data_IF_686897668530
#
_entry.id   IF_686897668530
#
_cell.length_a   1.000
_cell.length_b   1.000
_cell.length_c   1.000
_cell.angle_alpha   90.00
_cell.angle_beta   90.00
_cell.angle_gamma   90.00
#
_symmetry.space_group_name_H-M   'P 1'
#
loop_
_entity.id
_entity.type
_entity.pdbx_description
1 polymer ?
#
# COMPACT_ATOMS: atom_id res chain seq x y z
N UNK A 1 17.12 -24.78 20.81
CA UNK A 1 18.04 -23.97 19.38
C UNK A 1 16.60 -23.79 18.73
N UNK A 2 16.10 -22.23 18.13
CA UNK A 2 14.92 -21.79 17.88
C UNK A 2 14.65 -22.22 16.59
N UNK A 3 13.91 -23.20 16.23
CA UNK A 3 12.95 -23.02 14.85
C UNK A 3 12.22 -21.88 14.43
N UNK A 4 13.33 -21.14 13.26
CA UNK A 4 12.61 -20.21 13.24
C UNK A 4 11.16 -20.41 12.35
N UNK A 5 9.93 -20.48 12.26
CA UNK A 5 8.74 -20.28 11.35
C UNK A 5 8.87 -19.62 10.42
N UNK A 6 8.66 -20.35 9.13
CA UNK A 6 8.65 -19.76 7.79
C UNK A 6 7.26 -19.29 7.38
N UNK A 7 6.66 -18.10 7.23
CA UNK A 7 5.81 -17.57 6.87
C UNK A 7 5.03 -17.85 5.42
N UNK A 8 3.97 -19.04 5.87
CA UNK A 8 3.00 -19.33 4.20
C UNK A 8 1.98 -19.07 4.88
N UNK A 9 1.81 -17.70 3.71
CA UNK A 9 0.59 -17.32 4.64
C UNK A 9 -0.49 -17.22 2.87
N UNK A 10 -1.11 -18.44 2.84
CA UNK A 10 -2.11 -18.20 1.15
C UNK A 10 -3.12 -17.04 1.13
N UNK A 11 -3.34 -16.72 0.00
CA UNK A 11 -4.58 -15.71 0.22
C UNK A 11 -5.72 -17.13 0.50
N UNK A 12 -6.54 -16.44 1.02
CA UNK A 12 -8.00 -17.35 1.39
C UNK A 12 -8.33 -17.72 -0.12
N UNK A 13 -7.71 -17.45 -1.35
CA UNK A 13 -9.18 -17.21 -2.56
C UNK A 13 -7.88 -18.04 -3.30
N UNK A 14 -6.60 -18.29 -2.90
CA UNK A 14 -5.29 -18.77 -3.72
C UNK A 14 -5.40 -20.22 -3.07
N UNK A 15 -5.23 -21.76 -4.05
CA UNK A 15 -4.76 -22.85 -3.82
C UNK A 15 -3.37 -22.46 -3.34
N UNK A 16 -2.98 -23.47 -2.35
CA UNK A 16 -1.72 -23.56 -2.12
C UNK A 16 -1.61 -24.40 -2.84
N UNK A 17 0.19 -23.36 -3.14
CA UNK A 17 1.17 -24.18 -4.36
C UNK A 17 1.64 -25.44 -4.09
N UNK A 18 0.88 -26.73 -4.84
CA UNK A 18 1.59 -28.36 -4.79
C UNK A 18 3.31 -28.26 -4.55
N UNK A 19 3.83 -28.80 -3.53
CA UNK A 19 5.29 -29.05 -3.48
C UNK A 19 5.32 -29.66 -4.65
N UNK A 20 6.27 -29.58 -5.11
CA UNK A 20 7.12 -30.62 -6.75
C UNK A 20 8.24 -31.07 -5.94
N UNK A 21 8.10 -32.63 -6.07
CA UNK A 21 8.89 -33.67 -5.20
C UNK A 21 9.78 -33.85 -6.03
N UNK A 22 11.25 -33.77 -6.26
CA UNK A 22 12.33 -33.29 -6.84
C UNK A 22 13.07 -34.95 -6.93
N UNK A 23 12.38 -35.71 -8.18
CA UNK A 23 13.49 -37.32 -8.35
C UNK A 23 14.92 -37.14 -8.67
N UNK A 24 15.61 -38.13 -7.77
CA UNK A 24 16.64 -37.84 -8.36
C UNK A 24 17.36 -38.94 -8.85
N UNK A 25 17.96 -38.84 -10.67
CA UNK A 25 18.30 -40.48 -10.82
C UNK A 25 19.91 -39.89 -11.23
N UNK A 26 20.98 -40.09 -10.98
CA UNK A 26 22.24 -40.30 -11.54
C UNK A 26 22.71 -40.95 -12.16
N UNK A 27 23.76 -40.45 -13.18
CA UNK A 27 24.25 -41.32 -14.47
C UNK A 27 25.09 -40.41 -15.61
N UNK A 28 25.97 -39.58 -15.78
CA UNK A 28 27.74 -40.31 -16.61
C UNK A 28 27.05 -40.08 -17.58
N UNK A 29 28.22 -39.48 -18.73
CA UNK A 29 29.54 -38.76 -17.92
C UNK A 29 30.25 -38.15 -19.95
N UNK A 30 30.38 -37.15 -20.03
CA UNK A 30 31.56 -37.20 -20.27
C UNK A 30 32.19 -35.54 -20.94
N UNK A 31 33.15 -35.31 -20.58
CA UNK A 31 34.49 -34.61 -21.04
C UNK A 31 33.98 -33.42 -22.10
N UNK A 32 34.06 -32.24 -21.61
CA UNK A 32 35.04 -31.53 -22.39
C UNK A 32 35.57 -30.26 -20.89
N UNK A 33 36.62 -30.79 -20.38
CA UNK A 33 37.01 -29.66 -19.79
C UNK A 33 37.99 -28.72 -20.16
N UNK A 34 38.11 -27.75 -19.43
CA UNK A 34 39.01 -26.80 -19.61
C UNK A 34 38.59 -25.53 -20.33
N UNK A 35 37.61 -24.26 -19.52
CA UNK A 35 38.27 -23.00 -19.79
C UNK A 35 37.77 -22.33 -18.47
N UNK A 36 38.39 -22.19 -17.50
CA UNK A 36 38.54 -21.32 -16.72
C UNK A 36 38.06 -21.68 -14.97
N UNK A 37 38.41 -21.97 -14.16
CA UNK A 37 38.53 -21.51 -12.82
C UNK A 37 38.76 -20.33 -12.10
N UNK A 38 37.21 -20.07 -12.34
CA UNK A 38 37.18 -18.95 -10.90
C UNK A 38 36.24 -19.78 -10.27
N UNK A 39 36.71 -20.31 -9.43
CA UNK A 39 36.16 -20.47 -7.74
C UNK A 39 35.89 -18.78 -6.96
N UNK A 40 34.49 -18.74 -7.14
CA UNK A 40 33.77 -18.27 -6.63
C UNK A 40 32.87 -19.04 -6.36
N UNK A 41 32.62 -19.74 -4.49
CA UNK A 41 31.57 -20.33 -4.29
C UNK A 41 29.99 -19.36 -4.64
N UNK A 42 29.61 -19.50 -5.64
CA UNK A 42 28.09 -19.42 -5.92
C UNK A 42 27.40 -20.04 -4.69
N UNK A 43 26.97 -19.97 -3.63
CA UNK A 43 25.52 -20.11 -3.13
C UNK A 43 24.76 -19.45 -3.78
N UNK A 44 23.68 -20.00 -4.43
CA UNK A 44 22.70 -19.85 -4.84
C UNK A 44 22.10 -19.02 -3.33
N UNK A 45 21.50 -17.90 -3.67
CA UNK A 45 21.05 -17.14 -3.11
C UNK A 45 19.18 -18.06 -2.50
N UNK A 46 19.41 -19.00 -1.25
CA UNK A 46 18.92 -19.82 -0.41
C UNK A 46 18.02 -18.43 -0.04
N UNK A 47 17.13 -17.90 -0.37
CA UNK A 47 15.59 -17.53 0.38
C UNK A 47 15.40 -16.69 -0.43
N UNK A 48 14.00 -16.98 -1.02
CA UNK A 48 12.88 -16.62 -1.13
C UNK A 48 12.66 -15.72 -0.13
N UNK A 49 12.92 -14.60 0.35
CA UNK A 49 12.06 -13.87 1.51
C UNK A 49 10.98 -13.37 1.60
N UNK A 50 10.12 -15.00 2.11
CA UNK A 50 8.70 -14.90 2.27
C UNK A 50 8.28 -13.49 3.05
N UNK A 51 7.45 -12.49 2.70
CA UNK A 51 7.00 -11.39 3.32
C UNK A 51 6.76 -11.25 4.48
N UNK A 52 7.28 -10.73 5.15
CA UNK A 52 7.62 -10.75 7.10
C UNK A 52 6.41 -9.95 7.77
N UNK A 53 5.89 -9.17 7.10
CA UNK A 53 4.84 -8.43 7.06
C UNK A 53 3.29 -8.70 6.22
N UNK A 54 2.11 -8.31 6.16
CA UNK A 54 1.01 -8.38 5.95
C UNK A 54 0.52 -7.22 6.30
N UNK A 55 0.18 -6.03 5.24
CA UNK A 55 -0.81 -5.04 5.06
C UNK A 55 -1.87 -5.01 4.41
N UNK A 56 -3.11 -4.95 4.75
CA UNK A 56 -4.43 -5.25 4.23
C UNK A 56 -4.57 -4.05 3.74
N UNK A 57 -4.97 -3.26 2.85
CA UNK A 57 -5.77 -1.77 2.22
C UNK A 57 -6.85 -2.28 1.74
N UNK A 58 -8.22 -1.57 2.62
CA UNK A 58 -9.67 -1.49 1.61
C UNK A 58 -9.39 -0.20 1.30
N UNK A 59 -9.88 0.20 0.24
CA UNK A 59 -9.97 1.55 -0.63
C UNK A 59 -11.64 2.08 -1.06
N UNK A 60 -12.15 3.34 -0.57
CA UNK A 60 -12.98 3.68 -1.15
C UNK A 60 -12.37 3.99 -2.97
N UNK A 61 -11.47 4.01 -3.16
CA UNK A 61 -11.05 4.67 -4.97
C UNK A 61 -10.42 3.37 -5.19
N UNK A 62 -10.49 3.14 -6.68
CA UNK A 62 -10.89 1.88 -7.27
C UNK A 62 -9.10 1.62 -7.84
N UNK A 63 -8.43 2.66 -8.90
CA UNK A 63 -7.39 3.07 -9.79
C UNK A 63 -6.46 3.54 -9.27
N UNK A 64 -6.30 4.72 -9.00
CA UNK A 64 -5.05 5.50 -8.43
C UNK A 64 -4.69 4.71 -7.22
N UNK A 65 -5.20 4.66 -6.20
CA UNK A 65 -4.39 4.01 -4.83
C UNK A 65 -3.94 2.75 -4.79
N UNK A 66 -4.74 1.56 -5.67
CA UNK A 66 -4.06 0.40 -6.40
C UNK A 66 -2.51 0.55 -6.68
N UNK A 67 -2.56 1.21 -8.35
CA UNK A 67 -1.01 2.08 -8.64
C UNK A 67 -0.03 2.21 -7.82
N UNK A 68 -0.59 3.16 -6.72
CA UNK A 68 0.45 3.44 -5.52
C UNK A 68 0.99 2.19 -5.29
N UNK A 69 0.39 1.19 -4.91
CA UNK A 69 1.02 -0.13 -4.32
C UNK A 69 1.39 -0.79 -5.40
N UNK A 70 0.91 -0.53 -6.28
CA UNK A 70 1.67 -1.56 -7.59
C UNK A 70 3.03 -2.33 -7.70
N UNK A 71 3.72 -1.34 -7.27
CA UNK A 71 5.69 -1.83 -7.91
C UNK A 71 6.15 -2.48 -6.75
N UNK A 72 5.20 -2.45 -5.14
CA UNK A 72 5.03 -3.39 -4.29
C UNK A 72 4.63 -4.66 -4.35
N UNK A 73 3.59 -4.93 -4.74
CA UNK A 73 2.77 -6.12 -5.53
C UNK A 73 3.78 -7.03 -6.52
N UNK A 74 4.05 -6.00 -7.62
CA UNK A 74 4.43 -6.68 -8.36
C UNK A 74 6.12 -7.15 -8.39
N UNK A 75 6.55 -7.22 -7.48
CA UNK A 75 7.72 -7.52 -6.67
C UNK A 75 8.30 -7.69 -5.48
N UNK A 76 7.35 -9.17 -5.16
CA UNK A 76 6.87 -9.92 -4.13
C UNK A 76 8.74 -10.13 -3.63
N UNK A 77 9.23 -10.86 -4.56
CA UNK A 77 10.48 -11.12 -3.24
C UNK A 77 11.88 -10.06 -3.38
N UNK A 78 11.54 -9.01 -3.63
CA UNK A 78 12.11 -7.70 -3.31
C UNK A 78 11.92 -6.72 -2.31
N UNK A 79 10.24 -7.02 -1.97
CA UNK A 79 9.94 -6.28 -0.79
C UNK A 79 9.75 -7.44 0.57
N UNK A 80 10.39 -7.66 1.62
CA UNK A 80 9.79 -7.72 3.22
C UNK A 80 8.68 -7.74 3.26
N UNK A 81 7.54 -6.89 2.92
CA UNK A 81 6.15 -6.74 2.96
C UNK A 81 4.74 -6.93 1.88
N UNK A 82 3.75 -7.61 2.03
CA UNK A 82 2.99 -8.08 1.35
C UNK A 82 1.90 -6.99 1.36
N UNK A 83 1.09 -6.34 0.44
CA UNK A 83 -0.48 -5.65 0.21
C UNK A 83 -1.42 -6.46 -0.29
N UNK A 84 -1.96 -6.49 0.33
CA UNK A 84 -3.71 -7.13 0.08
C UNK A 84 -4.11 -6.06 -0.25
N UNK A 85 -4.88 -5.67 -1.47
CA UNK A 85 -5.52 -4.48 -1.72
C UNK A 85 -7.03 -4.70 -1.99
N UNK A 86 -7.96 -4.04 -1.87
CA UNK A 86 -9.43 -4.35 -2.18
C UNK A 86 -10.10 -2.93 -2.13
N UNK A 87 -10.74 -2.81 -3.15
CA UNK A 87 -11.19 -1.84 -3.29
C UNK A 87 -12.80 -1.87 -2.94
N UNK A 88 -13.45 -1.09 -2.91
CA UNK A 88 -15.19 -0.91 -2.33
C UNK A 88 -15.86 -1.48 -3.98
N UNK A 89 -16.49 -2.50 -3.62
CA UNK A 89 -17.57 -3.07 -5.03
C UNK A 89 -18.33 -2.64 -5.16
N UNK A 90 -19.47 -1.47 -4.63
CA UNK A 90 -20.15 -0.59 -4.30
C UNK A 90 -20.16 1.02 -4.78
N UNK A 91 -18.55 1.14 -5.09
CA UNK A 91 -18.25 2.47 -4.72
C UNK A 91 -19.26 3.35 -5.78
N UNK A 92 -19.51 2.56 -7.14
CA UNK A 92 -20.47 3.52 -8.01
C UNK A 92 -21.91 3.59 -7.61
N UNK A 93 -22.07 2.72 -6.97
CA UNK A 93 -23.68 2.79 -6.35
C UNK A 93 -24.42 4.08 -5.26
N UNK A 94 -22.95 4.76 -5.18
CA UNK A 94 -23.62 5.75 -4.57
C UNK A 94 -24.55 5.44 -3.01
N UNK A 95 -24.09 4.47 -2.37
CA UNK A 95 -25.24 3.74 -1.39
C UNK A 95 -24.39 3.97 0.39
N UNK A 96 -24.66 3.86 0.96
CA UNK A 96 -23.81 4.03 2.42
C UNK A 96 -22.50 3.11 1.74
N UNK A 97 -21.78 3.31 2.70
CA UNK A 97 -20.00 2.76 2.51
C UNK A 97 -20.30 1.19 3.04
N UNK A 98 -20.32 0.29 1.67
CA UNK A 98 -19.80 -0.92 1.95
C UNK A 98 -18.70 -1.83 2.39
N UNK A 99 -17.63 -0.91 1.48
CA UNK A 99 -16.15 -0.90 2.61
C UNK A 99 -16.13 -1.19 3.78
N UNK A 100 -16.78 -0.75 4.85
CA UNK A 100 -16.42 -1.00 6.30
C UNK A 100 -17.13 -2.10 6.46
N UNK A 101 -17.93 -2.50 6.19
CA UNK A 101 -18.49 -4.08 6.61
C UNK A 101 -17.94 -5.32 5.71
N UNK A 102 -17.45 -4.77 4.69
CA UNK A 102 -16.64 -5.67 3.66
C UNK A 102 -14.89 -5.51 4.36
N UNK A 103 -14.47 -4.42 5.08
CA UNK A 103 -13.44 -4.76 5.56
C UNK A 103 -13.06 -4.88 6.71
N UNK A 104 -14.73 -5.03 7.62
CA UNK A 104 -14.44 -5.83 9.13
C UNK A 104 -14.47 -7.54 8.58
N UNK A 105 -15.62 -8.00 7.96
CA UNK A 105 -15.33 -9.46 7.57
C UNK A 105 -14.01 -10.28 6.85
N UNK A 106 -13.46 -9.24 6.36
CA UNK A 106 -12.05 -9.71 6.01
C UNK A 106 -11.10 -9.74 6.86
N UNK A 107 -11.12 -8.34 7.12
CA UNK A 107 -10.07 -8.31 8.65
C UNK A 107 -10.16 -9.55 10.07
N UNK A 108 -11.84 -10.36 9.37
CA UNK A 108 -11.99 -10.99 10.52
C UNK A 108 -11.48 -12.23 9.95
N UNK A 109 -11.35 -12.58 8.90
CA UNK A 109 -10.95 -13.52 7.90
C UNK A 109 -9.33 -13.83 8.11
N UNK A 110 -8.51 -12.55 8.32
CA UNK A 110 -7.07 -12.18 8.13
C UNK A 110 -6.93 -12.63 9.96
N UNK A 111 -7.30 -12.83 10.72
CA UNK A 111 -7.49 -12.59 12.05
C UNK A 111 -7.51 -13.83 12.69
N UNK A 112 -8.14 -14.76 11.51
CA UNK A 112 -7.78 -15.91 12.00
C UNK A 112 -6.82 -16.98 11.88
N UNK A 113 -5.35 -15.96 10.95
CA UNK A 113 -4.25 -16.97 10.39
C UNK A 113 -3.28 -15.87 11.14
N UNK A 114 -3.25 -14.92 11.81
CA UNK A 114 -2.60 -13.82 12.05
C UNK A 114 -1.49 -14.18 12.95
N UNK A 115 -0.31 -14.08 12.55
CA UNK A 115 0.77 -14.21 13.80
C UNK A 115 0.84 -13.16 15.05
N UNK A 116 1.03 -13.85 15.91
CA UNK A 116 0.95 -13.23 17.18
C UNK A 116 2.22 -12.16 17.07
N UNK A 117 3.32 -12.82 16.83
CA UNK A 117 4.52 -12.04 16.70
C UNK A 117 4.64 -10.82 15.93
N UNK A 118 4.14 -10.99 14.84
CA UNK A 118 4.17 -10.40 13.98
C UNK A 118 2.58 -9.95 13.59
N UNK A 119 1.68 -9.02 14.34
CA UNK A 119 0.32 -9.25 13.78
C UNK A 119 0.24 -8.19 12.40
N UNK A 120 -0.62 -8.63 11.50
CA UNK A 120 -1.27 -8.23 10.39
C UNK A 120 -1.63 -6.89 10.47
N UNK A 121 -1.76 -5.65 9.25
CA UNK A 121 -2.13 -4.22 9.79
C UNK A 121 -2.80 -4.09 8.94
N UNK A 122 -4.26 -3.39 9.10
CA UNK A 122 -5.47 -3.21 8.53
C UNK A 122 -5.72 -1.42 8.21
N UNK A 123 -5.93 -1.39 7.17
CA UNK A 123 -5.82 0.09 6.66
C UNK A 123 -7.11 0.31 5.71
N UNK A 124 -8.25 1.64 6.19
CA UNK A 124 -9.16 1.88 5.27
C UNK A 124 -8.70 3.03 4.81
N UNK A 125 -8.89 3.31 3.43
CA UNK A 125 -8.12 4.70 2.90
C UNK A 125 -9.99 5.26 2.56
N UNK A 126 -9.48 6.35 2.43
CA UNK A 126 -10.68 7.29 1.92
C UNK A 126 -10.37 8.97 1.74
N UNK A 127 -11.92 9.38 0.81
CA UNK A 127 -11.54 10.64 0.96
C UNK A 127 -12.96 11.31 1.29
N UNK A 128 -12.25 12.74 1.74
CA UNK A 128 -14.01 13.39 2.45
C UNK A 128 -14.73 13.94 1.56
N UNK A 129 -14.59 13.91 0.18
CA UNK A 129 -15.66 14.02 -0.39
C UNK A 129 -16.21 13.19 -0.85
N UNK A 130 -16.27 11.28 -0.73
CA UNK A 130 -16.69 10.61 -0.76
C UNK A 130 -17.61 10.43 0.43
N UNK A 131 -17.23 11.10 1.45
CA UNK A 131 -18.22 10.29 2.55
C UNK A 131 -18.40 11.24 4.07
N UNK A 132 -18.02 12.47 3.65
CA UNK A 132 -18.20 13.33 4.67
C UNK A 132 -19.25 13.33 5.46
N UNK A 133 -20.78 12.67 5.39
CA UNK A 133 -21.61 12.80 6.13
C UNK A 133 -21.36 11.23 7.21
N UNK A 134 -20.96 10.41 6.82
CA UNK A 134 -20.12 8.71 6.87
C UNK A 134 -19.22 8.60 8.05
N UNK A 135 -18.13 9.72 7.77
CA UNK A 135 -16.58 10.03 8.22
C UNK A 135 -16.91 9.55 9.87
N UNK A 136 -17.92 9.90 10.41
CA UNK A 136 -17.31 9.78 11.93
C UNK A 136 -18.27 8.36 12.46
N UNK A 137 -18.70 8.09 11.48
CA UNK A 137 -19.38 6.48 11.56
C UNK A 137 -18.18 5.53 11.00
N UNK A 138 -17.57 5.60 9.92
CA UNK A 138 -16.40 5.18 9.79
C UNK A 138 -15.52 4.92 10.57
N UNK A 139 -14.90 6.31 11.02
CA UNK A 139 -14.07 6.71 12.26
C UNK A 139 -13.88 5.03 13.45
N UNK A 140 -15.49 5.34 14.17
CA UNK A 140 -15.77 4.71 15.48
C UNK A 140 -15.86 3.06 14.79
N UNK A 141 -16.47 2.70 13.79
CA UNK A 141 -16.45 1.55 13.32
C UNK A 141 -14.97 0.93 13.00
N UNK A 142 -14.51 1.63 12.44
CA UNK A 142 -12.62 1.31 12.08
C UNK A 142 -12.22 0.79 13.79
N UNK A 143 -12.26 1.85 14.53
CA UNK A 143 -11.46 1.95 15.66
C UNK A 143 -11.98 0.55 16.28
N UNK A 144 -13.15 0.13 16.10
CA UNK A 144 -13.66 -0.99 17.21
C UNK A 144 -13.51 -2.21 16.60
N UNK A 145 -12.32 -1.97 15.05
CA UNK A 145 -12.22 -3.60 14.49
C UNK A 145 -11.12 -3.32 14.23
N UNK A 146 -10.21 -2.70 15.01
CA UNK A 146 -8.52 -2.48 14.36
C UNK A 146 -8.07 -2.30 13.06
N UNK A 147 -8.86 -1.32 12.59
CA UNK A 147 -8.80 -0.78 11.15
C UNK A 147 -8.26 0.83 11.68
N UNK A 148 -7.05 0.98 10.56
CA UNK A 148 -6.64 2.15 10.96
C UNK A 148 -7.32 3.08 9.72
N UNK A 149 -8.36 4.00 9.99
CA UNK A 149 -8.89 4.62 9.18
C UNK A 149 -7.83 6.06 8.75
N UNK A 150 -7.37 6.15 7.37
CA UNK A 150 -6.77 7.08 6.35
C UNK A 150 -7.42 7.72 5.98
N UNK A 151 -7.48 9.05 5.72
CA UNK A 151 -8.09 10.22 5.16
C UNK A 151 -7.25 11.25 4.10
N UNK A 152 -8.10 11.22 3.10
CA UNK A 152 -6.94 12.66 2.44
C UNK A 152 -8.23 13.29 1.82
N UNK A 153 -7.87 14.74 2.48
CA UNK A 153 -8.75 16.00 1.58
C UNK A 153 -8.68 16.95 0.94
N UNK A 154 -9.14 16.99 -0.51
CA UNK A 154 -10.08 16.43 -0.37
C UNK A 154 -9.84 14.99 -1.53
N UNK A 155 -8.77 14.93 -1.75
CA UNK A 155 -9.04 13.56 -2.29
C UNK A 155 -7.24 12.76 -2.37
N UNK A 156 -6.97 11.46 -2.68
CA UNK A 156 -6.34 10.77 -2.59
C UNK A 156 -4.71 11.66 -3.61
N UNK A 157 -4.95 12.41 -4.87
CA UNK A 157 -4.70 13.40 -4.97
C UNK A 157 -3.64 14.88 -4.23
N UNK A 158 -4.30 14.37 -3.12
CA UNK A 158 -3.57 15.40 -1.81
C UNK A 158 -1.93 14.67 -1.96
N UNK A 159 -2.18 13.87 -1.74
CA UNK A 159 -0.65 12.39 -1.15
C UNK A 159 0.15 12.34 -2.06
N UNK A 160 -0.60 12.39 -3.24
CA UNK A 160 0.42 12.10 -4.60
C UNK A 160 1.13 13.89 -4.85
N UNK A 161 0.25 14.87 -4.77
CA UNK A 161 0.80 15.81 -5.21
C UNK A 161 2.39 16.33 -4.24
N UNK A 162 2.16 16.07 -2.85
CA UNK A 162 3.04 16.20 -1.87
C UNK A 162 4.47 14.96 -2.25
N UNK A 163 4.37 14.33 -3.21
CA UNK A 163 5.61 13.46 -3.97
C UNK A 163 5.99 14.08 -4.73
N UNK A 164 5.82 15.20 -5.29
CA UNK A 164 6.53 16.35 -6.12
C UNK A 164 6.39 17.79 -5.84
N UNK A 165 5.53 18.38 -4.49
CA UNK A 165 6.09 19.38 -4.27
C UNK A 165 5.75 19.52 -2.76
N UNK A 166 6.49 20.62 -2.16
CA UNK A 166 6.72 20.48 -0.52
C UNK A 166 5.54 21.80 0.02
N UNK A 167 5.05 22.20 -0.64
CA UNK A 167 4.22 23.49 -0.19
C UNK A 167 2.77 23.37 -0.75
N UNK A 168 2.05 23.67 0.75
CA UNK A 168 0.13 23.54 0.29
C UNK A 168 -0.07 24.40 -1.20
N UNK A 169 -1.21 23.88 -1.48
CA UNK A 169 -1.63 23.94 -2.57
C UNK A 169 -2.35 25.63 -3.24
N UNK A 170 -1.86 26.42 -2.44
CA UNK A 170 -2.05 27.94 -2.42
C UNK A 170 -2.40 28.54 -3.42
N UNK A 171 -1.80 28.02 -4.69
CA UNK A 171 -2.30 28.67 -5.87
C UNK A 171 -3.57 28.26 -6.72
N UNK A 172 -4.18 26.87 -6.19
CA UNK A 172 -5.65 26.66 -6.71
C UNK A 172 -6.71 27.44 -6.31
N UNK A 173 -7.32 27.68 -7.00
CA UNK A 173 -8.57 28.43 -6.22
C UNK A 173 -9.76 27.39 -5.97
N UNK A 174 -10.06 27.23 -4.97
CA UNK A 174 -10.96 26.16 -4.60
C UNK A 174 -12.68 27.12 -5.08
N UNK A 175 -13.04 25.80 -5.45
CA UNK A 175 -14.68 26.26 -6.00
C UNK A 175 -15.34 26.26 -4.60
N UNK A 176 -16.37 27.37 -4.72
CA UNK A 176 -17.35 27.43 -3.79
C UNK A 176 -18.29 26.42 -3.71
N UNK A 177 -18.76 25.46 -4.38
CA UNK A 177 -19.54 24.31 -4.58
C UNK A 177 -18.13 23.03 -3.92
N UNK A 178 -18.47 22.97 -2.72
CA UNK A 178 -17.56 21.83 -2.21
C UNK A 178 -17.37 20.22 -2.80
N UNK A 179 -18.86 20.24 -3.54
CA UNK A 179 -18.83 18.65 -3.85
C UNK A 179 -17.78 18.57 -5.18
N UNK A 180 -17.77 20.25 -5.62
CA UNK A 180 -16.73 20.39 -6.99
C UNK A 180 -14.84 20.44 -6.95
N UNK A 181 -14.79 20.60 -5.39
CA UNK A 181 -12.67 20.80 -4.73
C UNK A 181 -12.48 19.58 -5.55
N UNK A 182 -13.00 18.22 -4.89
CA UNK A 182 -11.52 17.62 -5.51
C UNK A 182 -11.83 17.18 -7.14
N UNK A 183 -13.00 17.12 -7.80
CA UNK A 183 -12.72 17.09 -9.12
C UNK A 183 -11.80 18.82 -9.97
N UNK A 184 -12.13 19.37 -9.41
CA UNK A 184 -11.12 21.03 -10.00
C UNK A 184 -9.96 21.03 -9.56
N UNK A 185 -9.15 20.34 -7.92
CA UNK A 185 -8.12 19.38 -7.46
C UNK A 185 -7.67 18.92 -8.16
N UNK A 186 -8.44 17.68 -8.89
CA UNK A 186 -7.65 16.78 -9.91
C UNK A 186 -7.01 17.66 -11.79
N UNK A 187 -8.42 18.34 -11.83
CA UNK A 187 -7.73 18.99 -13.29
C UNK A 187 -6.70 20.08 -12.68
N UNK A 188 -6.77 21.16 -12.14
CA UNK A 188 -6.05 21.54 -11.63
C UNK A 188 -4.32 21.07 -11.61
N UNK A 189 -4.35 20.01 -10.80
CA UNK A 189 -3.22 19.11 -9.90
C UNK A 189 -2.11 18.59 -11.59
N UNK A 190 -2.83 18.12 -12.15
CA UNK A 190 -2.20 17.20 -13.60
C UNK A 190 -2.08 18.80 -14.72
N UNK A 191 -2.60 19.86 -14.43
CA UNK A 191 -1.97 21.02 -15.50
C UNK A 191 -0.46 21.57 -14.37
N UNK A 192 -0.99 21.63 -13.37
CA UNK A 192 0.84 22.66 -12.62
C UNK A 192 1.46 21.37 -12.29
N UNK A 193 1.79 19.69 -13.01
CA UNK A 193 2.70 19.15 -12.12
C UNK A 193 3.48 18.76 -13.43
N UNK A 194 4.24 18.49 -14.39
CA UNK A 194 4.50 18.74 -15.51
C UNK A 194 4.61 17.18 -15.80
N UNK A 195 3.71 16.33 -16.91
CA UNK A 195 3.79 15.00 -16.84
C UNK A 195 2.64 14.14 -15.91
N UNK A 196 2.11 14.95 -15.40
CA UNK A 196 0.81 14.49 -14.42
C UNK A 196 1.18 13.85 -13.21
N UNK A 197 0.54 13.35 -12.46
CA UNK A 197 0.75 13.01 -10.95
C UNK A 197 0.49 11.12 -11.32
N UNK A 198 1.63 10.45 -11.13
CA UNK A 198 1.99 9.18 -11.22
C UNK A 198 2.09 8.74 -9.96
N UNK A 199 1.69 7.67 -9.60
CA UNK A 199 1.16 7.13 -8.44
C UNK A 199 2.53 6.28 -8.02
N UNK A 200 3.21 5.23 -9.09
CA UNK A 200 4.24 4.87 -8.98
C UNK A 200 5.16 4.92 -8.85
N UNK A 201 5.35 6.48 -9.42
CA UNK A 201 6.56 7.81 -9.37
C UNK A 201 6.76 8.06 -7.77
N UNK A 202 4.94 8.44 -7.08
CA UNK A 202 5.18 8.92 -5.73
C UNK A 202 5.56 7.65 -5.02
N UNK A 203 5.36 6.73 -4.60
CA UNK A 203 6.11 5.97 -4.06
C UNK A 203 7.34 5.34 -3.37
N UNK A 204 7.96 5.76 -4.77
CA UNK A 204 9.40 5.55 -5.10
C UNK A 204 9.86 7.18 -4.16
N UNK A 205 8.85 8.06 -3.89
CA UNK A 205 9.87 9.06 -3.30
C UNK A 205 8.81 9.25 -1.46
N UNK A 206 8.51 7.99 -1.33
CA UNK A 206 7.76 8.26 0.56
C UNK A 206 8.33 8.71 1.07
N UNK A 207 9.65 8.89 0.99
CA UNK A 207 10.04 9.55 2.46
C UNK A 207 9.99 11.10 2.14
N UNK A 208 10.04 12.05 0.96
CA UNK A 208 10.04 13.03 0.80
C UNK A 208 8.65 13.07 0.98
N UNK A 209 7.56 12.22 0.21
CA UNK A 209 5.83 12.22 0.80
C UNK A 209 5.62 12.36 2.21
N UNK A 210 6.44 11.04 3.34
CA UNK A 210 5.73 11.86 4.17
C UNK A 210 6.44 12.77 4.70
N UNK A 211 7.16 13.53 4.81
CA UNK A 211 7.91 14.99 5.06
C UNK A 211 7.01 16.44 4.74
N UNK A 212 6.94 16.25 3.56
CA UNK A 212 6.01 17.12 2.81
C UNK A 212 4.55 17.26 2.84
N UNK A 213 4.02 15.78 3.42
CA UNK A 213 2.39 15.93 3.79
C UNK A 213 2.71 16.48 5.46
N UNK A 214 3.41 15.76 6.05
CA UNK A 214 3.37 15.94 7.31
C UNK A 214 3.77 17.68 8.01
N UNK A 215 4.63 18.32 6.82
CA UNK A 215 4.60 19.77 7.30
C UNK A 215 3.64 20.18 6.77
N UNK A 216 2.25 20.22 6.18
CA UNK A 216 1.30 21.05 5.21
C UNK A 216 -0.16 19.70 6.48
N UNK A 217 0.08 18.99 7.10
CA UNK A 217 -0.68 18.42 7.91
C UNK A 217 -1.58 19.56 9.14
N UNK A 218 -2.87 19.71 8.83
CA UNK A 218 -3.77 19.79 9.47
C UNK A 218 -5.09 19.09 10.04
N UNK A 219 -5.54 19.20 11.52
CA UNK A 219 -6.91 18.09 11.08
C UNK A 219 -7.80 18.74 12.30
N UNK A 220 -8.85 18.99 11.98
CA UNK A 220 -9.74 19.06 13.32
C UNK A 220 -10.54 17.85 13.83
N UNK A 221 -11.06 17.50 15.32
CA UNK A 221 -11.57 16.16 15.46
C UNK A 221 -11.24 14.99 14.70
N UNK A 222 -9.78 14.94 14.36
CA UNK A 222 -9.00 13.78 13.84
C UNK A 222 -9.80 13.48 12.38
N UNK A 223 -10.54 14.52 11.18
CA UNK A 223 -11.03 14.71 10.03
C UNK A 223 -9.18 15.99 9.57
N UNK A 224 -8.90 15.42 8.24
CA UNK A 224 -8.11 15.97 8.07
C UNK A 224 -8.54 17.34 7.54
N UNK A 225 -7.88 19.33 7.27
CA UNK A 225 -8.62 19.73 6.84
C UNK A 225 -8.10 19.72 5.48
N UNK A 226 -9.01 20.91 4.24
CA UNK A 226 -8.82 20.63 2.78
C UNK A 226 -7.26 20.56 2.58
N UNK A 227 -6.71 19.86 1.73
CA UNK A 227 -5.14 19.64 1.46
C UNK A 227 -4.16 19.06 2.39
N UNK A 228 -5.25 18.30 3.85
CA UNK A 228 -3.96 17.60 4.45
C UNK A 228 -4.77 15.97 4.06
N UNK A 229 -3.91 15.29 4.93
CA UNK A 229 -3.94 13.75 4.22
C UNK A 229 -3.09 13.10 5.13
N UNK A 230 -4.13 11.92 6.21
CA UNK A 230 -3.48 10.55 6.49
C UNK A 230 -2.39 9.78 6.36
N UNK A 231 -2.54 9.69 4.75
CA UNK A 231 -1.36 8.79 4.46
C UNK A 231 -0.28 8.57 4.28
N UNK A 232 0.25 9.49 5.00
CA UNK A 232 1.80 9.42 6.11
C UNK A 232 1.89 8.62 7.09
N UNK A 233 0.55 8.21 8.13
CA UNK A 233 0.50 7.60 8.74
C UNK A 233 0.86 5.81 8.15
N UNK A 234 0.35 5.50 7.09
CA UNK A 234 0.10 4.05 6.53
C UNK A 234 1.90 4.23 5.85
N UNK A 235 1.99 5.11 5.03
CA UNK A 235 2.87 5.70 4.23
C UNK A 235 4.60 5.14 5.24
N UNK A 236 4.31 5.58 6.64
CA UNK A 236 5.40 5.44 8.04
C UNK A 236 5.40 4.13 8.43
N UNK A 237 4.08 3.26 8.43
CA UNK A 237 3.93 2.08 8.79
C UNK A 237 4.60 0.66 7.73
N UNK A 238 4.64 1.70 6.25
CA UNK A 238 5.23 0.91 5.13
C UNK A 238 6.79 0.82 5.13
N UNK A 239 7.52 2.16 5.42
CA UNK A 239 8.45 2.57 4.94
C UNK A 239 9.79 1.67 5.82
N UNK A 240 9.57 0.94 7.03
CA UNK A 240 11.07 0.16 7.48
C UNK A 240 11.13 -1.25 6.81
N UNK A 241 9.90 -1.32 5.56
CA UNK A 241 10.07 -2.69 5.04
C UNK A 241 10.02 -2.39 3.64
N UNK A 242 9.76 -1.19 2.97
CA UNK A 242 10.20 -0.96 1.64
C UNK A 242 11.23 -0.10 1.45
N UNK A 243 11.95 1.06 2.16
CA UNK A 243 13.02 2.12 1.87
C UNK A 243 14.10 1.24 1.43
N UNK A 244 14.27 0.44 1.71
CA UNK A 244 15.83 0.05 1.24
C UNK A 244 15.62 -0.68 -0.26
N UNK A 245 14.33 -1.27 -0.29
CA UNK A 245 13.42 -2.19 -1.63
C UNK A 245 13.58 -1.04 -2.35
N UNK A 246 12.92 -0.26 -2.50
CA UNK A 246 12.82 1.27 -3.43
C UNK A 246 13.99 1.64 -3.73
N UNK A 247 14.96 2.00 -2.92
CA UNK A 247 16.35 2.31 -3.54
C UNK A 247 17.09 1.64 -4.73
N UNK A 248 16.70 0.61 -4.72
CA UNK A 248 17.22 -0.42 -6.09
C UNK A 248 16.32 -0.28 -7.43
N UNK A 249 15.39 0.66 -7.23
CA UNK A 249 14.42 1.07 -8.25
C UNK A 249 14.11 2.20 -8.73
N UNK A 250 14.91 2.88 -7.97
CA UNK A 250 15.12 4.55 -8.48
C UNK A 250 16.55 4.74 -9.86
#
# INVERSE_FOLDING_TARGET
>A
MTDKRYYQKGNPDKEPLQSVKINTKKVSSDKSAAKFLFRQKYTKPDAFKYPQKLVVVYSGGTEREKDYFRLIDKNPTLFPVRIDFYADPNFEKGGRPSIIQFAKDKTDEYKESASEENPDSYFLLTDVDHFERFLREMKTECEENDIELIISNSCFEVWLYYAEKSDRCSAFNVPENKMEVSSAFKTWVNAEVKGGLKPTKAILNIEQNIENAKKNYEEEDGFPNLFSTQMFRLAEHLLPFVKNSLKFLR
#
